data_IF_914038505684
#
_entry.id   IF_914038505684
#
_cell.length_a   1.000
_cell.length_b   1.000
_cell.length_c   1.000
_cell.angle_alpha   90.00
_cell.angle_beta   90.00
_cell.angle_gamma   90.00
#
_symmetry.space_group_name_H-M   'P 1'
#
loop_
_entity.id
_entity.type
_entity.pdbx_description
1 polymer ?
#
# COMPACT_ATOMS: atom_id res chain seq x y z
N UNK A 1 9.56 15.83 1.49
CA UNK A 1 10.60 14.72 1.97
C UNK A 1 10.44 13.91 0.35
N UNK A 2 10.91 13.75 -0.53
CA UNK A 2 10.85 13.44 -1.82
C UNK A 2 10.29 12.06 -1.87
N UNK A 3 9.53 12.41 -3.45
CA UNK A 3 9.20 11.48 -4.30
C UNK A 3 9.45 12.28 -6.02
N UNK A 4 10.70 12.14 -6.91
CA UNK A 4 10.88 12.88 -7.68
C UNK A 4 9.83 12.76 -8.32
N UNK A 5 9.12 13.96 -8.74
CA UNK A 5 8.21 14.12 -9.80
C UNK A 5 7.33 14.59 -9.51
N UNK A 6 6.76 14.85 -7.99
CA UNK A 6 5.70 15.86 -7.27
C UNK A 6 4.39 15.20 -7.07
N UNK A 7 4.45 13.29 -7.70
CA UNK A 7 3.48 12.34 -7.23
C UNK A 7 3.88 12.10 -5.70
N UNK A 8 2.29 11.96 -4.98
CA UNK A 8 2.38 11.27 -3.39
C UNK A 8 2.93 9.78 -3.88
N UNK A 9 3.30 9.27 -2.53
CA UNK A 9 3.47 7.43 -2.73
C UNK A 9 1.90 6.71 -3.25
N UNK A 10 0.70 7.72 -2.03
CA UNK A 10 -0.07 6.91 -2.76
C UNK A 10 -0.34 7.13 -4.32
N UNK A 11 -0.58 7.91 -5.20
CA UNK A 11 -0.52 8.07 -6.64
C UNK A 11 0.28 7.00 -7.07
N UNK A 12 1.08 6.69 -7.29
CA UNK A 12 1.59 5.79 -7.26
C UNK A 12 1.35 4.53 -7.35
N UNK A 13 0.82 4.02 -6.12
CA UNK A 13 0.54 2.89 -5.68
C UNK A 13 -1.42 2.78 -6.87
N UNK A 14 -1.81 4.05 -6.35
CA UNK A 14 -2.89 4.10 -8.04
C UNK A 14 -2.97 3.93 -9.01
N UNK A 15 -1.89 4.52 -9.55
CA UNK A 15 -1.68 4.35 -11.30
C UNK A 15 -0.80 2.91 -10.90
N UNK A 16 -0.22 2.30 -10.52
CA UNK A 16 0.27 0.68 -10.73
C UNK A 16 -1.15 -0.05 -10.77
N UNK A 17 -1.93 -0.13 -9.29
CA UNK A 17 -3.09 -0.61 -9.55
C UNK A 17 -3.94 -0.86 -10.85
N UNK A 18 -4.26 0.31 -11.52
CA UNK A 18 -4.83 1.07 -12.71
C UNK A 18 -4.08 0.15 -13.77
N UNK A 19 -2.50 -0.14 -14.21
CA UNK A 19 -2.11 -0.49 -15.35
C UNK A 19 -2.11 -2.05 -15.33
N UNK A 20 -1.52 -2.17 -13.65
CA UNK A 20 -0.90 -3.54 -13.46
C UNK A 20 -2.20 -4.59 -12.43
N UNK A 21 -3.25 -3.96 -12.94
CA UNK A 21 -3.93 -4.61 -11.40
C UNK A 21 -3.92 -6.38 -10.76
N UNK A 22 -4.12 -7.07 -12.03
CA UNK A 22 -3.77 -8.53 -11.76
C UNK A 22 -2.38 -9.24 -11.36
N UNK A 23 -1.29 -8.26 -11.84
CA UNK A 23 -0.46 -8.80 -12.06
C UNK A 23 0.23 -8.76 -10.12
N UNK A 24 0.80 -9.43 -9.89
CA UNK A 24 1.35 -9.74 -8.68
C UNK A 24 2.36 -8.29 -8.26
N UNK A 25 2.05 -7.69 -7.28
CA UNK A 25 3.30 -6.82 -6.94
C UNK A 25 3.98 -7.66 -5.40
N UNK A 26 3.47 -8.30 -4.61
CA UNK A 26 4.71 -9.15 -3.15
C UNK A 26 3.65 -10.30 -3.25
N UNK A 27 4.99 -10.92 -3.05
CA UNK A 27 4.91 -12.96 -2.38
C UNK A 27 5.57 -12.42 -1.06
N UNK A 28 4.76 -12.92 0.17
CA UNK A 28 5.26 -13.05 1.20
C UNK A 28 5.07 -14.70 2.12
N UNK A 29 6.50 -14.98 2.46
CA UNK A 29 5.81 -16.56 2.91
C UNK A 29 6.18 -16.42 4.31
N UNK A 30 5.05 -16.94 5.59
CA UNK A 30 5.68 -17.09 6.55
C UNK A 30 6.50 -18.36 6.85
N UNK A 31 6.71 -18.09 8.54
CA UNK A 31 7.75 -18.70 8.89
C UNK A 31 7.04 -20.44 8.90
N UNK A 32 5.54 -20.58 9.14
CA UNK A 32 5.19 -21.97 8.76
C UNK A 32 5.08 -22.37 7.06
N UNK A 33 5.77 -21.47 5.96
CA UNK A 33 5.19 -22.15 4.76
C UNK A 33 4.37 -21.57 4.06
N UNK A 34 3.55 -20.54 4.65
CA UNK A 34 2.59 -20.12 4.04
C UNK A 34 2.44 -19.89 3.36
N UNK A 35 2.54 -19.16 1.59
CA UNK A 35 3.18 -17.72 0.19
C UNK A 35 1.65 -17.70 0.13
N UNK A 36 1.53 -16.26 0.83
CA UNK A 36 0.52 -15.23 0.37
C UNK A 36 0.81 -14.45 -1.08
N UNK A 37 0.15 -14.35 -1.68
CA UNK A 37 0.16 -13.48 -3.21
C UNK A 37 -0.09 -12.61 -3.08
N UNK A 38 -0.47 -10.90 -3.09
CA UNK A 38 -0.68 -9.84 -3.37
C UNK A 38 -0.91 -9.24 -5.28
N UNK A 39 -1.90 -9.18 -5.64
CA UNK A 39 -1.79 -8.39 -6.67
C UNK A 39 -2.08 -6.80 -6.49
N UNK A 40 -1.15 -6.11 -7.81
CA UNK A 40 -1.30 -4.52 -7.37
C UNK A 40 -2.80 -3.92 -6.59
N UNK A 41 -3.42 -4.53 -7.01
CA UNK A 41 -5.21 -4.02 -6.87
C UNK A 41 -5.08 -4.35 -6.11
N UNK A 42 -5.08 -5.51 -4.99
CA UNK A 42 -5.19 -5.95 -3.61
C UNK A 42 -4.14 -5.25 -2.41
N UNK A 43 -2.89 -4.81 -2.99
CA UNK A 43 -2.31 -4.02 -2.27
C UNK A 43 -2.08 -2.80 -2.09
N UNK A 44 -2.47 -2.20 -3.12
CA UNK A 44 -3.74 -0.97 -3.11
C UNK A 44 -4.29 -0.75 -2.45
N UNK A 45 -5.57 -1.86 -2.38
CA UNK A 45 -6.93 -1.65 -1.39
C UNK A 45 -6.39 -1.97 0.06
N UNK A 46 -5.08 -2.69 0.36
CA UNK A 46 -4.86 -3.10 2.28
C UNK A 46 -4.11 -1.67 2.36
N UNK A 47 -3.41 -1.01 1.30
CA UNK A 47 -2.77 0.49 1.33
C UNK A 47 -3.84 1.19 1.82
N UNK A 48 -4.99 1.87 0.90
CA UNK A 48 -5.76 2.62 1.18
C UNK A 48 -7.00 2.26 2.73
N UNK A 49 -6.95 1.16 3.04
CA UNK A 49 -7.87 0.80 4.24
C UNK A 49 -7.11 0.46 5.66
N UNK A 50 -5.53 0.44 5.50
CA UNK A 50 -4.69 0.60 6.65
C UNK A 50 -4.70 2.37 6.56
N UNK A 51 -4.34 3.29 5.66
CA UNK A 51 -4.73 4.78 5.81
C UNK A 51 -5.77 5.33 6.36
N UNK A 52 -7.46 4.98 6.16
CA UNK A 52 -8.45 5.18 6.57
C UNK A 52 -8.39 4.71 8.01
N UNK A 53 -7.79 3.42 8.76
CA UNK A 53 -7.83 3.16 9.99
C UNK A 53 -7.33 4.37 10.59
N UNK A 54 -6.13 4.59 10.31
CA UNK A 54 -5.36 5.38 10.54
C UNK A 54 -5.67 7.17 10.80
N UNK A 55 -6.64 7.89 9.31
CA UNK A 55 -7.86 8.59 9.81
C UNK A 55 -8.62 8.55 10.49
N UNK A 56 -9.21 7.11 11.12
CA UNK A 56 -10.25 6.92 12.09
C UNK A 56 -9.48 7.07 13.69
N UNK A 57 -8.43 6.79 13.54
CA UNK A 57 -7.69 7.00 14.55
C UNK A 57 -6.99 8.19 15.28
N UNK A 58 -8.08 9.34 14.70
CA UNK A 58 -7.15 10.46 14.67
C UNK A 58 -5.76 10.87 14.18
N UNK A 59 -4.53 10.05 13.23
CA UNK A 59 -3.58 10.39 13.26
C UNK A 59 -3.34 11.44 11.64
N UNK A 60 -2.55 12.37 12.62
CA UNK A 60 -2.61 13.64 11.59
C UNK A 60 -1.19 13.45 11.01
N UNK A 61 -1.10 13.92 9.97
CA UNK A 61 -0.06 14.27 9.02
C UNK A 61 0.99 15.18 10.23
N UNK A 62 2.50 14.17 10.18
CA UNK A 62 3.65 14.76 11.44
C UNK A 62 3.55 13.33 12.65
N UNK A 63 2.43 13.36 12.65
CA UNK A 63 2.53 11.88 13.76
C UNK A 63 2.98 10.91 13.22
N UNK A 64 4.15 10.26 14.25
CA UNK A 64 5.11 8.83 13.99
C UNK A 64 3.43 7.61 14.51
N UNK A 65 4.09 6.37 13.09
CA UNK A 65 3.49 5.47 13.32
C UNK A 65 4.55 4.51 13.49
N UNK A 66 4.31 3.02 14.52
CA UNK A 66 5.56 2.34 14.14
C UNK A 66 4.91 1.11 13.97
#
# INVERSE_FOLDING_TARGET
MDIIGGQHLRQMWDDLADVYGHKTALICESSGGVVNRYSYLELNQEINRTANLFYTLGIRKGDKVA
#
